data_IF_047256731203
#
_entry.id   IF_047256731203
#
_cell.length_a   1.000
_cell.length_b   1.000
_cell.length_c   1.000
_cell.angle_alpha   90.00
_cell.angle_beta   90.00
_cell.angle_gamma   90.00
#
_symmetry.space_group_name_H-M   'P 1'
#
loop_
_entity.id
_entity.type
_entity.pdbx_description
1 polymer ?
#
# COMPACT_ATOMS: atom_id res chain seq x y z
N UNK A 1 19.99 0.62 1.38
CA UNK A 1 21.15 1.15 1.22
C UNK A 1 22.11 1.72 -0.08
N UNK A 2 21.86 2.14 -1.17
CA UNK A 2 22.28 2.00 -2.71
C UNK A 2 22.18 3.54 -2.63
N UNK A 3 21.01 4.49 -2.22
CA UNK A 3 20.99 5.34 -2.23
C UNK A 3 21.46 6.55 -1.88
N UNK A 4 22.09 5.90 -0.39
CA UNK A 4 22.81 7.01 0.83
C UNK A 4 24.61 7.36 0.21
N UNK A 5 25.11 6.52 -0.97
CA UNK A 5 26.15 6.62 -1.45
C UNK A 5 25.95 7.52 -2.40
N UNK A 6 25.19 8.05 -3.08
CA UNK A 6 25.49 9.32 -4.18
C UNK A 6 25.37 10.44 -2.95
N UNK A 7 25.19 10.78 -2.02
CA UNK A 7 24.90 12.10 -1.08
C UNK A 7 26.30 11.68 -0.72
N UNK A 8 26.60 10.77 -0.63
CA UNK A 8 28.23 11.02 0.34
C UNK A 8 29.78 10.67 -1.01
N UNK A 9 29.08 10.45 -2.61
CA UNK A 9 29.77 10.76 -3.77
C UNK A 9 29.90 12.05 -3.47
N UNK A 10 28.44 13.25 -3.93
CA UNK A 10 28.56 14.50 -3.97
C UNK A 10 29.69 15.27 -3.06
N UNK A 11 29.26 14.66 -1.68
CA UNK A 11 30.27 15.20 -0.48
C UNK A 11 31.86 15.16 -1.01
N UNK A 12 32.11 14.13 -1.32
CA UNK A 12 33.23 13.86 -1.69
C UNK A 12 34.22 14.33 -2.90
N UNK A 13 33.49 14.69 -3.64
CA UNK A 13 33.40 15.15 -5.20
C UNK A 13 33.79 16.88 -4.81
N UNK A 14 32.81 17.08 -3.60
CA UNK A 14 33.22 18.79 -3.20
C UNK A 14 34.30 19.17 -2.82
N UNK A 15 35.08 18.09 -1.98
CA UNK A 15 36.12 18.19 -1.34
C UNK A 15 37.15 17.95 -2.26
N UNK A 16 37.51 17.94 -3.15
CA UNK A 16 37.71 17.25 -4.87
C UNK A 16 37.71 18.95 -5.25
N UNK A 17 37.02 19.50 -5.59
CA UNK A 17 36.51 21.15 -6.15
C UNK A 17 37.72 22.31 -5.56
N UNK A 18 37.83 22.15 -4.61
CA UNK A 18 39.05 22.80 -3.43
C UNK A 18 40.30 22.77 -3.94
N UNK A 19 40.68 21.85 -4.75
CA UNK A 19 42.32 21.41 -5.03
C UNK A 19 42.39 21.38 -6.79
N UNK A 20 41.71 21.15 -7.67
CA UNK A 20 41.54 21.17 -9.10
C UNK A 20 40.99 22.35 -10.09
N UNK A 21 41.58 23.95 -10.34
CA UNK A 21 40.66 24.31 -10.96
C UNK A 21 39.95 23.82 -12.08
N UNK A 22 40.63 23.38 -13.03
CA UNK A 22 40.81 23.04 -14.76
C UNK A 22 39.92 22.00 -14.47
N UNK A 23 40.02 21.10 -13.52
CA UNK A 23 38.63 19.74 -13.87
C UNK A 23 36.85 20.35 -12.96
N UNK A 24 37.24 21.50 -12.77
CA UNK A 24 35.51 22.24 -12.14
C UNK A 24 34.53 22.20 -13.35
N UNK A 25 34.61 22.36 -15.24
CA UNK A 25 33.43 22.38 -15.70
C UNK A 25 33.66 20.61 -15.96
N UNK A 26 34.23 20.24 -16.46
CA UNK A 26 33.83 18.61 -16.31
C UNK A 26 33.03 17.50 -15.02
N UNK A 27 33.97 18.48 -14.03
CA UNK A 27 33.10 17.87 -13.13
C UNK A 27 31.99 18.58 -12.68
N UNK A 28 31.45 19.43 -12.92
CA UNK A 28 30.23 20.33 -13.12
C UNK A 28 29.05 19.44 -14.06
N UNK A 29 29.59 18.80 -15.01
CA UNK A 29 28.75 18.15 -16.29
C UNK A 29 28.44 16.84 -15.44
N UNK A 30 29.28 15.78 -15.30
CA UNK A 30 29.57 15.02 -14.39
C UNK A 30 28.21 15.36 -13.32
N UNK A 31 28.28 16.02 -12.49
CA UNK A 31 27.41 16.19 -11.39
C UNK A 31 25.93 16.17 -12.04
N UNK A 32 26.00 17.01 -13.24
CA UNK A 32 24.87 17.64 -13.22
C UNK A 32 23.99 16.45 -14.36
N UNK A 33 24.68 15.72 -15.22
CA UNK A 33 24.44 14.37 -15.66
C UNK A 33 24.32 13.20 -14.76
N UNK A 34 24.47 13.23 -13.48
CA UNK A 34 23.98 12.28 -12.19
C UNK A 34 23.01 12.77 -11.82
N UNK A 35 22.88 14.18 -11.54
CA UNK A 35 21.32 14.66 -10.84
C UNK A 35 20.05 14.53 -11.46
N UNK A 36 20.44 14.89 -13.13
CA UNK A 36 19.46 14.58 -14.15
C UNK A 36 19.01 13.04 -14.28
N UNK A 37 19.86 12.16 -14.16
CA UNK A 37 19.72 10.64 -14.00
C UNK A 37 18.66 9.99 -13.00
N UNK A 38 19.44 10.75 -12.09
CA UNK A 38 18.54 10.64 -10.43
C UNK A 38 17.64 10.85 -10.89
N UNK A 39 17.18 11.99 -11.68
CA UNK A 39 15.30 12.46 -11.53
C UNK A 39 14.97 11.68 -12.45
N UNK A 40 15.02 10.99 -13.62
CA UNK A 40 14.72 10.25 -14.41
C UNK A 40 14.07 8.75 -13.24
N UNK A 41 15.12 8.57 -12.77
CA UNK A 41 15.26 7.63 -11.73
C UNK A 41 14.06 7.50 -11.14
N UNK A 42 13.57 8.78 -9.86
CA UNK A 42 13.04 9.11 -9.38
C UNK A 42 12.09 9.41 -9.62
N UNK A 43 11.09 9.42 -11.24
CA UNK A 43 9.97 9.93 -11.63
C UNK A 43 9.66 8.56 -12.05
N UNK A 44 10.32 7.48 -12.54
CA UNK A 44 9.79 6.37 -12.51
C UNK A 44 9.71 5.71 -11.39
N UNK A 45 10.07 5.82 -10.43
CA UNK A 45 9.64 5.11 -9.09
C UNK A 45 8.51 5.82 -8.19
N UNK A 46 8.03 7.23 -8.23
CA UNK A 46 7.32 7.24 -7.94
C UNK A 46 6.03 7.21 -8.64
N UNK A 47 6.01 7.03 -9.65
CA UNK A 47 5.03 6.36 -11.06
C UNK A 47 4.46 4.96 -10.75
N UNK A 48 5.89 4.11 -10.17
CA UNK A 48 5.47 2.83 -9.78
C UNK A 48 4.02 2.53 -8.28
N UNK A 49 4.95 4.07 -7.17
CA UNK A 49 3.93 3.68 -6.12
C UNK A 49 2.71 4.35 -6.67
N UNK A 50 2.48 5.26 -7.17
CA UNK A 50 1.29 5.65 -8.17
C UNK A 50 0.48 4.98 -8.44
N UNK A 51 0.59 4.01 -9.45
CA UNK A 51 0.40 3.06 -9.75
C UNK A 51 -0.21 1.55 -9.27
N UNK A 52 0.73 1.35 -7.84
CA UNK A 52 0.24 0.62 -6.61
C UNK A 52 -0.95 1.46 -5.77
N UNK A 53 -0.97 2.74 -5.55
CA UNK A 53 -1.71 2.71 -4.80
C UNK A 53 -3.17 3.53 -5.72
N UNK A 54 -2.96 3.11 -7.01
CA UNK A 54 -4.42 3.29 -7.76
C UNK A 54 -5.05 1.96 -8.00
N UNK A 55 -4.22 0.95 -8.00
CA UNK A 55 -4.36 -0.68 -7.99
C UNK A 55 -5.38 -1.16 -6.95
N UNK A 56 -4.64 -0.33 -5.52
CA UNK A 56 -5.25 -0.89 -3.99
C UNK A 56 -6.42 0.01 -4.00
N UNK A 57 -6.83 0.88 -4.60
CA UNK A 57 -7.71 1.72 -4.77
C UNK A 57 -9.33 1.12 -4.88
N UNK A 58 -8.94 0.51 -6.68
CA UNK A 58 -9.49 -0.29 -7.12
C UNK A 58 -10.03 -1.60 -6.67
N UNK A 59 -9.24 -2.21 -5.99
CA UNK A 59 -9.80 -3.60 -4.75
C UNK A 59 -10.59 -3.08 -3.55
N UNK A 60 -10.11 -1.56 -3.24
CA UNK A 60 -10.69 -1.17 -1.77
C UNK A 60 -11.27 0.66 -2.30
N UNK A 61 -12.43 0.87 -2.67
CA UNK A 61 -12.75 2.34 -3.00
C UNK A 61 -13.01 2.88 -1.68
N UNK A 62 -12.96 2.35 -0.33
CA UNK A 62 -12.99 3.39 0.83
C UNK A 62 -11.70 3.85 0.79
N UNK A 63 -10.84 3.63 0.13
CA UNK A 63 -9.61 4.78 -0.19
C UNK A 63 -9.15 5.61 -0.94
N UNK A 64 -10.30 6.36 -1.88
CA UNK A 64 -10.24 6.87 -2.83
C UNK A 64 -10.32 8.07 -2.32
N UNK A 65 -10.26 8.98 -1.28
CA UNK A 65 -9.68 9.68 -0.73
C UNK A 65 -8.62 10.24 -0.68
N UNK A 66 -7.59 8.68 -0.62
CA UNK A 66 -6.25 9.13 -0.74
C UNK A 66 -5.44 9.01 -1.88
N UNK A 67 -5.99 8.06 -2.85
CA UNK A 67 -5.79 8.75 -4.48
C UNK A 67 -6.07 9.82 -5.03
N UNK A 68 -7.20 10.68 -4.64
CA UNK A 68 -7.70 12.32 -4.64
C UNK A 68 -6.46 12.77 -4.18
N UNK A 69 -6.04 12.98 -2.97
CA UNK A 69 -4.44 13.33 -2.49
C UNK A 69 -3.66 13.24 -3.52
N UNK A 70 -3.09 11.78 -3.84
CA UNK A 70 -2.16 11.29 -4.51
C UNK A 70 -2.06 12.17 -5.81
N UNK A 71 -3.39 12.16 -6.34
CA UNK A 71 -3.27 13.26 -7.76
C UNK A 71 -2.83 14.38 -7.50
N UNK A 72 -3.23 14.97 -6.72
CA UNK A 72 -3.44 16.61 -6.15
C UNK A 72 -1.78 16.87 -6.05
N UNK A 73 -1.09 15.81 -5.03
CA UNK A 73 0.48 16.25 -4.89
C UNK A 73 0.84 15.73 -6.20
N UNK A 74 0.76 15.09 -7.42
CA UNK A 74 1.43 14.90 -8.60
C UNK A 74 1.13 15.85 -9.28
N UNK A 75 -0.42 16.96 -9.48
CA UNK A 75 -0.38 17.98 -10.18
C UNK A 75 0.10 19.20 -9.72
N UNK A 76 0.53 19.10 -8.19
CA UNK A 76 1.34 19.95 -7.64
C UNK A 76 2.58 20.37 -8.06
N UNK A 77 3.18 19.02 -8.17
CA UNK A 77 4.95 18.77 -8.73
C UNK A 77 4.69 19.22 -9.75
N UNK A 78 4.37 18.44 -10.87
CA UNK A 78 4.39 18.59 -12.44
C UNK A 78 4.24 19.98 -12.91
N UNK A 79 3.11 21.17 -11.87
CA UNK A 79 3.29 22.18 -12.21
C UNK A 79 4.39 23.11 -11.92
N UNK A 80 5.04 22.68 -10.53
CA UNK A 80 6.10 23.54 -9.76
C UNK A 80 7.31 22.72 -10.86
N UNK A 81 7.26 21.88 -11.55
CA UNK A 81 8.64 21.12 -12.65
C UNK A 81 8.66 22.24 -13.74
N UNK A 82 7.57 22.42 -14.38
CA UNK A 82 7.26 23.51 -15.27
C UNK A 82 7.04 24.77 -15.60
N UNK A 83 7.57 25.10 -14.20
CA UNK A 83 7.77 26.98 -14.08
C UNK A 83 9.09 27.02 -13.14
N UNK A 84 10.56 27.25 -13.97
CA UNK A 84 11.80 27.66 -13.05
C UNK A 84 11.52 28.44 -11.86
N UNK A 85 10.80 29.66 -11.96
CA UNK A 85 10.65 30.32 -10.73
C UNK A 85 10.02 30.19 -9.63
N UNK A 86 9.11 29.42 -9.57
CA UNK A 86 8.57 28.14 -8.54
C UNK A 86 9.18 28.23 -6.90
N UNK A 87 8.51 29.26 -6.30
CA UNK A 87 8.54 29.28 -4.70
C UNK A 87 8.70 27.80 -3.93
N UNK A 88 9.48 27.34 -4.09
CA UNK A 88 9.78 25.96 -2.83
C UNK A 88 8.83 26.17 -1.76
N UNK A 89 9.22 27.05 -0.91
CA UNK A 89 8.29 27.30 -0.22
C UNK A 89 6.70 27.20 0.00
N UNK A 90 6.35 27.60 -0.80
CA UNK A 90 4.82 27.53 -0.91
C UNK A 90 4.56 26.45 -1.94
N UNK A 91 5.46 25.58 -2.31
CA UNK A 91 4.61 24.26 -2.88
C UNK A 91 4.52 23.27 -2.06
N UNK A 92 5.95 23.73 -0.85
CA UNK A 92 6.11 22.47 0.46
C UNK A 92 4.57 23.06 1.51
N UNK A 93 4.65 24.14 1.44
CA UNK A 93 2.90 24.38 2.52
C UNK A 93 2.30 23.90 1.10
N UNK A 94 1.91 24.14 0.41
CA UNK A 94 0.61 22.85 -0.68
C UNK A 94 0.85 21.78 -0.56
N UNK A 95 2.31 21.16 -0.94
CA UNK A 95 1.99 19.65 -0.24
C UNK A 95 1.88 19.01 0.94
N UNK A 96 2.14 19.90 1.98
CA UNK A 96 1.75 19.73 3.48
C UNK A 96 0.57 19.53 3.73
N UNK A 97 -0.32 20.35 3.14
CA UNK A 97 -1.90 20.48 3.34
C UNK A 97 -2.54 19.28 2.87
N UNK A 98 -1.87 18.02 2.28
CA UNK A 98 -2.43 17.34 1.72
C UNK A 98 -2.67 16.07 2.37
N UNK A 99 -1.62 16.00 3.87
CA UNK A 99 -1.28 15.35 5.01
C UNK A 99 -2.38 15.81 6.02
N UNK A 100 -3.55 14.96 6.07
CA UNK A 100 -4.88 15.18 7.56
C UNK A 100 -4.28 15.08 9.15
N UNK A 101 -3.51 14.24 8.91
CA UNK A 101 -2.41 13.96 9.79
C UNK A 101 -1.61 14.93 10.73
N UNK A 102 -2.22 15.71 11.39
CA UNK A 102 -1.41 17.02 11.90
C UNK A 102 -0.02 16.71 12.61
N UNK A 103 0.31 15.47 13.38
CA UNK A 103 1.79 14.99 13.36
C UNK A 103 2.09 14.74 12.30
N UNK A 104 2.01 14.00 11.61
CA UNK A 104 2.44 13.22 10.36
C UNK A 104 2.92 14.58 9.68
N UNK A 105 1.80 16.03 9.32
CA UNK A 105 2.60 17.23 8.27
C UNK A 105 3.50 18.02 9.36
N UNK A 106 3.24 18.20 10.69
CA UNK A 106 4.49 18.80 11.45
C UNK A 106 5.98 18.35 10.95
N UNK A 107 5.47 16.91 11.40
CA UNK A 107 6.98 15.88 10.99
C UNK A 107 7.58 16.24 9.53
N UNK A 108 6.73 16.06 8.49
CA UNK A 108 6.87 16.23 7.36
C UNK A 108 7.03 17.60 6.75
N UNK A 109 6.61 18.48 7.47
CA UNK A 109 7.29 19.93 7.60
C UNK A 109 8.45 20.09 7.46
N UNK A 110 8.90 19.49 8.68
CA UNK A 110 10.31 20.05 9.41
C UNK A 110 11.39 18.68 8.28
N UNK A 111 10.90 18.16 7.99
CA UNK A 111 11.79 16.86 6.89
C UNK A 111 11.84 17.61 5.29
N UNK A 112 10.99 18.65 5.31
CA UNK A 112 11.26 19.40 3.63
C UNK A 112 11.83 20.85 4.22
N UNK A 113 11.66 21.15 5.32
CA UNK A 113 12.77 22.72 5.33
C UNK A 113 14.00 21.80 5.43
N UNK A 114 14.70 20.90 6.19
CA UNK A 114 16.19 20.33 5.92
C UNK A 114 16.46 20.41 4.98
N UNK A 115 15.78 19.89 3.62
CA UNK A 115 15.85 19.64 2.28
C UNK A 115 16.42 20.78 1.30
N UNK A 116 15.59 22.04 1.72
CA UNK A 116 16.02 23.36 1.25
C UNK A 116 17.01 24.26 1.52
N UNK A 117 17.24 23.97 3.27
CA UNK A 117 18.83 24.60 3.55
C UNK A 117 20.09 24.30 3.05
N UNK A 118 19.70 23.04 2.04
CA UNK A 118 20.96 22.30 1.06
C UNK A 118 21.38 23.42 0.05
N UNK A 119 20.92 24.56 -0.54
CA UNK A 119 21.07 25.31 -1.82
C UNK A 119 22.07 26.22 -1.96
N UNK A 120 23.40 26.06 -1.67
CA UNK A 120 24.62 26.59 -2.06
C UNK A 120 25.51 26.16 -3.15
N UNK A 121 25.23 26.41 -4.34
CA UNK A 121 25.51 26.46 -5.77
C UNK A 121 25.54 27.54 -6.79
N UNK A 122 26.28 28.26 -6.88
CA UNK A 122 26.12 29.63 -8.16
C UNK A 122 25.81 29.18 -9.62
N UNK A 123 25.42 27.67 -9.98
CA UNK A 123 25.47 27.53 -11.28
C UNK A 123 23.67 27.00 -11.45
N UNK A 124 23.12 27.99 -12.55
CA UNK A 124 21.74 28.49 -12.55
C UNK A 124 21.22 27.02 -12.82
N UNK A 125 21.47 26.16 -13.85
CA UNK A 125 21.51 24.91 -14.63
C UNK A 125 21.57 24.12 -13.26
N UNK A 126 22.63 23.56 -12.54
CA UNK A 126 22.53 22.86 -11.57
C UNK A 126 21.24 22.82 -10.79
N UNK A 127 21.07 23.87 -9.95
CA UNK A 127 20.45 24.67 -8.99
C UNK A 127 18.74 24.17 -9.66
N UNK A 128 18.45 24.26 -11.14
CA UNK A 128 17.28 24.01 -11.79
C UNK A 128 17.12 22.38 -11.45
N UNK A 129 18.00 21.95 -12.01
CA UNK A 129 17.78 20.12 -11.66
C UNK A 129 18.03 19.56 -9.95
N UNK A 130 18.59 20.37 -9.05
CA UNK A 130 18.72 20.39 -8.13
C UNK A 130 17.15 20.43 -7.33
N UNK A 131 16.45 21.88 -7.36
CA UNK A 131 15.09 22.04 -7.44
C UNK A 131 14.02 21.27 -7.87
N UNK A 132 14.36 20.02 -8.86
CA UNK A 132 13.66 19.20 -9.63
C UNK A 132 13.52 17.78 -8.69
N UNK A 133 15.09 17.60 -8.27
CA UNK A 133 15.53 16.54 -7.29
C UNK A 133 14.38 16.94 -6.37
N UNK A 134 14.70 17.75 -5.30
CA UNK A 134 13.79 18.40 -4.29
C UNK A 134 12.49 18.07 -4.26
N UNK A 135 11.92 18.39 -5.04
CA UNK A 135 10.43 18.85 -5.74
C UNK A 135 9.60 17.11 -5.89
N UNK A 136 10.49 16.03 -6.80
CA UNK A 136 11.05 14.73 -6.64
C UNK A 136 11.21 13.76 -5.79
N UNK A 137 11.65 13.76 -4.34
CA UNK A 137 11.57 13.88 -3.14
C UNK A 137 10.84 13.97 -2.49
N UNK A 138 10.22 14.83 -2.47
CA UNK A 138 8.93 15.40 -2.18
C UNK A 138 7.51 14.64 -2.07
N UNK A 139 7.37 14.42 -3.68
CA UNK A 139 6.36 13.69 -4.22
C UNK A 139 6.81 12.53 -3.93
N UNK A 140 8.09 11.69 -3.54
CA UNK A 140 8.25 10.16 -2.90
C UNK A 140 7.72 10.35 -2.13
N UNK A 141 8.15 10.61 -0.70
CA UNK A 141 7.70 10.82 0.79
C UNK A 141 6.42 10.96 1.04
N UNK A 142 5.45 11.96 -0.13
CA UNK A 142 4.00 11.68 0.26
C UNK A 142 3.28 10.23 -0.37
N UNK A 143 4.08 10.35 -1.90
CA UNK A 143 3.46 8.65 -2.07
C UNK A 143 3.52 7.33 -1.36
N UNK A 144 4.60 7.22 -0.40
CA UNK A 144 4.55 6.38 0.20
C UNK A 144 4.20 6.86 1.93
N UNK A 145 3.87 7.65 2.05
CA UNK A 145 3.27 8.22 3.35
C UNK A 145 1.60 7.20 3.02
N UNK A 146 1.42 8.22 1.62
CA UNK A 146 -0.29 7.48 1.04
C UNK A 146 -0.55 5.74 0.95
N UNK A 147 0.59 5.21 0.55
CA UNK A 147 0.85 3.87 0.73
C UNK A 147 0.97 3.40 1.46
N UNK A 148 1.36 3.64 2.54
CA UNK A 148 1.53 2.86 3.95
C UNK A 148 0.14 3.17 4.78
N UNK A 149 -0.58 4.28 4.25
CA UNK A 149 -2.13 4.58 4.90
C UNK A 149 -2.93 3.33 4.66
N UNK A 150 -2.94 3.43 2.90
CA UNK A 150 -3.35 2.58 2.23
C UNK A 150 -3.26 1.00 2.40
N UNK A 151 -2.02 0.51 2.85
CA UNK A 151 -1.28 -0.50 2.62
C UNK A 151 -0.51 -1.20 4.44
N UNK A 152 -1.25 -0.59 4.85
CA UNK A 152 -1.62 -0.76 6.47
C UNK A 152 -1.39 -2.70 6.16
N UNK A 153 -0.46 -3.10 7.00
CA UNK A 153 -0.36 -4.92 6.09
C UNK A 153 -2.18 -5.12 7.17
N UNK A 154 -2.36 -5.73 5.98
CA UNK A 154 -3.13 -7.59 6.88
C UNK A 154 -2.00 -7.93 6.85
N UNK A 155 -2.02 -9.09 8.39
CA UNK A 155 -1.19 -9.55 8.76
C UNK A 155 -0.36 -10.81 7.43
N UNK A 156 0.58 -10.43 6.88
CA UNK A 156 1.33 -11.23 6.00
C UNK A 156 1.77 -12.54 5.36
N UNK A 157 1.50 -13.06 7.24
CA UNK A 157 1.45 -14.86 7.27
C UNK A 157 0.00 -15.11 7.16
N UNK A 158 -0.25 -15.79 6.45
CA UNK A 158 -1.80 -17.04 6.08
C UNK A 158 -1.74 -17.42 7.36
N UNK A 159 -2.53 -17.68 8.18
CA UNK A 159 -2.87 -18.49 9.50
C UNK A 159 -3.26 -19.92 8.46
N UNK A 160 -1.92 -20.74 8.42
CA UNK A 160 -2.15 -22.46 7.91
C UNK A 160 -2.95 -23.04 8.90
N UNK A 161 -4.43 -23.31 8.79
CA UNK A 161 -4.98 -24.50 9.84
C UNK A 161 -4.90 -25.87 9.23
N UNK A 162 -4.64 -26.60 10.06
CA UNK A 162 -5.24 -27.74 9.83
C UNK A 162 -6.64 -28.51 10.19
N UNK A 163 -7.62 -28.95 9.49
CA UNK A 163 -8.67 -29.27 9.84
C UNK A 163 -9.11 -30.25 9.37
N UNK A 164 -9.53 -31.43 10.69
CA UNK A 164 -9.98 -32.80 10.18
C UNK A 164 -11.29 -32.98 10.62
N UNK A 165 -11.94 -33.35 9.18
CA UNK A 165 -13.55 -33.13 9.32
C UNK A 165 -14.31 -34.49 9.04
N UNK A 166 -15.25 -34.97 9.58
CA UNK A 166 -15.86 -36.03 9.95
C UNK A 166 -17.16 -35.90 9.28
N UNK A 167 -18.49 -36.45 9.18
CA UNK A 167 -19.65 -36.35 9.02
C UNK A 167 -20.54 -36.70 9.69
N UNK A 168 -19.91 -37.40 11.22
CA UNK A 168 -20.53 -38.13 12.17
C UNK A 168 -19.79 -37.96 13.55
N UNK A 169 -20.37 -37.11 14.35
CA UNK A 169 -19.63 -36.86 15.26
C UNK A 169 -20.03 -38.08 16.50
N UNK A 170 -20.62 -39.41 16.32
CA UNK A 170 -20.52 -40.68 16.80
C UNK A 170 -20.63 -41.65 16.22
N UNK A 171 -19.73 -42.57 16.66
CA UNK A 171 -19.26 -44.23 16.04
C UNK A 171 -19.50 -45.04 16.99
N UNK A 172 -20.14 -45.94 15.97
CA UNK A 172 -20.48 -47.01 16.85
C UNK A 172 -19.27 -47.73 16.52
N UNK A 173 -19.06 -49.14 17.25
CA UNK A 173 -17.98 -49.90 17.25
C UNK A 173 -17.94 -50.71 16.25
N UNK A 174 -17.12 -50.42 15.08
CA UNK A 174 -16.74 -51.75 14.07
C UNK A 174 -17.38 -50.50 12.88
N UNK A 175 -17.69 -49.33 13.52
CA UNK A 175 -18.26 -48.46 12.07
C UNK A 175 -16.70 -47.65 11.53
N UNK A 176 -16.93 -47.65 9.91
CA UNK A 176 -15.89 -47.37 9.16
C UNK A 176 -16.33 -45.54 9.73
N UNK A 177 -15.24 -44.57 9.38
CA UNK A 177 -15.32 -43.38 9.80
C UNK A 177 -14.60 -42.64 8.27
N UNK A 178 -15.03 -41.95 8.00
CA UNK A 178 -14.42 -41.13 7.03
C UNK A 178 -14.09 -39.83 6.96
N UNK A 179 -12.70 -39.69 7.25
CA UNK A 179 -12.35 -38.27 7.15
C UNK A 179 -11.93 -37.83 6.21
N UNK A 180 -11.88 -36.45 6.70
CA UNK A 180 -11.61 -35.45 5.03
C UNK A 180 -10.80 -34.52 6.07
N UNK A 181 -9.60 -34.03 5.13
CA UNK A 181 -8.37 -33.89 5.60
C UNK A 181 -7.79 -32.40 4.64
N UNK A 182 -8.33 -31.10 5.35
CA UNK A 182 -8.44 -29.85 5.00
C UNK A 182 -7.01 -28.86 5.25
N UNK A 183 -6.40 -28.96 4.57
CA UNK A 183 -4.76 -27.51 4.70
C UNK A 183 -5.84 -26.24 4.39
N UNK A 184 -6.42 -25.17 5.41
CA UNK A 184 -6.98 -24.12 5.13
C UNK A 184 -6.02 -23.00 5.26
N UNK A 185 -5.39 -22.08 4.43
CA UNK A 185 -4.85 -21.12 4.21
C UNK A 185 -5.82 -19.80 4.53
N UNK A 186 -5.58 -19.06 5.93
CA UNK A 186 -6.94 -17.96 5.65
C UNK A 186 -5.83 -16.68 6.24
N UNK A 187 -6.15 -15.82 4.95
CA UNK A 187 -5.30 -14.42 5.29
C UNK A 187 -5.99 -13.57 6.40
N UNK A 188 -5.72 -13.35 7.70
CA UNK A 188 -6.20 -12.27 8.60
C UNK A 188 -6.12 -10.92 7.93
N UNK A 189 -7.07 -10.27 7.40
CA UNK A 189 -7.12 -9.11 7.19
C UNK A 189 -7.94 -8.71 8.24
N UNK A 190 -7.89 -7.33 8.91
CA UNK A 190 -8.90 -6.48 9.85
C UNK A 190 -9.48 -5.94 8.85
N UNK A 191 -9.68 -6.13 7.79
CA UNK A 191 -9.96 -5.20 6.77
C UNK A 191 -10.31 -5.83 5.43
N UNK A 192 -10.70 -6.84 4.84
CA UNK A 192 -11.13 -7.87 4.10
C UNK A 192 -12.96 -7.17 4.09
N UNK A 193 -12.93 -6.92 2.27
CA UNK A 193 -13.88 -6.68 1.96
C UNK A 193 -14.92 -8.01 1.28
N UNK A 194 -14.92 -8.96 2.28
CA UNK A 194 -15.27 -10.01 2.18
C UNK A 194 -16.97 -9.83 2.71
N UNK A 195 -18.21 -10.68 2.39
CA UNK A 195 -19.53 -10.63 3.37
C UNK A 195 -19.33 -12.49 2.96
N UNK A 196 -20.39 -12.67 4.11
CA UNK A 196 -21.16 -14.15 4.23
C UNK A 196 -22.29 -13.95 4.68
N UNK A 197 -23.27 -14.92 3.73
CA UNK A 197 -24.85 -14.79 4.17
C UNK A 197 -24.95 -16.25 4.55
N UNK A 198 -25.85 -16.43 5.31
CA UNK A 198 -26.40 -17.74 5.74
C UNK A 198 -27.72 -17.85 5.36
N UNK A 199 -28.67 -18.77 4.58
CA UNK A 199 -29.45 -19.00 4.09
C UNK A 199 -30.21 -17.41 3.73
N UNK A 200 -28.97 -16.61 2.53
CA UNK A 200 -29.38 -15.11 2.37
C UNK A 200 -29.99 -13.96 3.49
N UNK A 201 -29.50 -14.68 4.81
CA UNK A 201 -29.02 -13.45 6.20
C UNK A 201 -27.55 -13.22 6.18
N UNK A 202 -26.94 -12.04 6.35
CA UNK A 202 -26.05 -11.47 6.54
C UNK A 202 -24.99 -12.02 7.36
N UNK A 203 -24.20 -12.70 7.99
CA UNK A 203 -23.73 -13.15 9.19
C UNK A 203 -22.77 -11.83 9.25
N UNK A 204 -23.44 -11.61 10.27
CA UNK A 204 -22.26 -10.47 11.21
C UNK A 204 -20.98 -10.88 11.86
N UNK A 205 -19.95 -10.97 11.22
CA UNK A 205 -18.85 -11.09 11.82
C UNK A 205 -18.15 -10.06 12.45
N UNK A 206 -18.10 -10.01 13.68
CA UNK A 206 -17.44 -9.78 15.08
C UNK A 206 -15.72 -9.58 14.34
N UNK A 207 -15.31 -8.07 14.56
CA UNK A 207 -14.00 -7.99 14.64
C UNK A 207 -12.97 -8.85 14.48
N UNK A 208 -12.86 -9.79 16.09
CA UNK A 208 -12.31 -10.64 15.99
C UNK A 208 -12.43 -12.17 15.19
N UNK A 209 -13.03 -12.10 14.42
CA UNK A 209 -13.93 -13.29 13.80
C UNK A 209 -13.48 -13.17 11.87
N UNK A 210 -13.41 -11.56 12.01
CA UNK A 210 -13.07 -11.77 10.35
C UNK A 210 -12.25 -12.14 9.73
N UNK A 211 -11.39 -13.57 9.92
CA UNK A 211 -11.10 -14.51 9.15
C UNK A 211 -11.53 -16.25 9.73
N UNK A 212 -12.11 -16.28 10.59
CA UNK A 212 -13.03 -17.43 10.36
C UNK A 212 -14.38 -17.06 11.56
N UNK A 213 -15.36 -17.33 10.56
CA UNK A 213 -16.65 -17.10 10.55
C UNK A 213 -17.47 -18.34 11.67
N UNK A 214 -17.89 -18.33 12.52
CA UNK A 214 -18.63 -19.72 13.31
C UNK A 214 -19.75 -19.35 13.29
N UNK A 215 -20.49 -20.19 12.93
CA UNK A 215 -22.51 -20.03 12.66
C UNK A 215 -22.77 -21.44 13.85
N UNK A 216 -23.73 -21.10 14.03
CA UNK A 216 -24.76 -22.27 14.39
C UNK A 216 -26.41 -22.09 14.48
N UNK A 217 -26.48 -23.55 13.57
CA UNK A 217 -27.47 -23.66 13.02
C UNK A 217 -28.24 -24.67 14.00
N UNK A 218 -29.81 -24.28 14.33
CA UNK A 218 -30.66 -25.37 14.73
C UNK A 218 -31.38 -26.19 13.96
N UNK A 219 -31.40 -27.59 13.91
CA UNK A 219 -32.21 -28.00 12.96
C UNK A 219 -34.07 -27.70 13.03
N UNK A 220 -34.35 -28.03 12.03
CA UNK A 220 -35.41 -27.43 11.66
C UNK A 220 -36.83 -29.25 11.88
N UNK A 221 -35.85 -29.91 11.37
CA UNK A 221 -36.27 -31.36 11.46
C UNK A 221 -35.46 -32.30 11.87
N UNK A 222 -36.09 -33.82 12.14
CA UNK A 222 -35.50 -35.04 12.28
C UNK A 222 -35.27 -35.61 10.67
N UNK A 223 -33.97 -35.67 10.36
CA UNK A 223 -33.29 -36.18 9.18
C UNK A 223 -32.91 -35.08 8.36
N UNK A 224 -32.65 -35.18 6.94
CA UNK A 224 -32.35 -33.84 6.06
C UNK A 224 -32.07 -32.84 6.51
N UNK A 225 -30.82 -31.83 6.72
CA UNK A 225 -31.44 -30.81 7.01
C UNK A 225 -30.37 -30.09 5.80
N UNK A 226 -30.88 -28.84 5.19
CA UNK A 226 -29.88 -28.08 4.18
C UNK A 226 -29.82 -26.97 4.64
N UNK A 227 -28.70 -26.21 4.19
CA UNK A 227 -28.34 -24.30 4.54
C UNK A 227 -27.40 -24.30 3.41
N UNK A 228 -27.43 -22.96 2.77
CA UNK A 228 -27.02 -22.17 2.27
C UNK A 228 -25.61 -21.31 2.65
N UNK A 229 -24.20 -21.37 1.81
CA UNK A 229 -23.84 -20.27 2.42
C UNK A 229 -23.42 -19.70 1.13
N UNK A 230 -23.93 -18.47 1.07
CA UNK A 230 -23.17 -17.20 0.30
C UNK A 230 -21.97 -16.46 0.45
N UNK A 231 -20.82 -17.06 -0.52
CA UNK A 231 -19.59 -15.71 0.01
C UNK A 231 -19.70 -14.65 -1.34
N UNK A 232 -19.83 -13.73 -0.86
CA UNK A 232 -19.09 -12.65 -1.81
C UNK A 232 -18.12 -11.75 -1.42
N UNK A 233 -17.03 -11.67 -2.30
CA UNK A 233 -15.59 -11.16 -2.16
C UNK A 233 -15.15 -10.00 -3.62
N UNK A 234 -14.22 -9.79 -3.60
CA UNK A 234 -13.57 -9.23 -5.07
C UNK A 234 -12.81 -10.11 -5.48
N UNK A 235 -12.89 -10.18 -6.52
CA UNK A 235 -11.99 -11.13 -7.91
C UNK A 235 -10.51 -10.13 -8.05
N UNK A 236 -9.58 -10.77 -8.49
CA UNK A 236 -8.29 -10.03 -8.53
C UNK A 236 -8.67 -9.16 -9.70
N UNK A 237 -10.15 -8.40 -10.37
CA UNK A 237 -9.41 -7.52 -11.19
C UNK A 237 -10.66 -6.22 -10.13
N UNK A 238 -10.89 -6.72 -8.90
CA UNK A 238 -11.68 -5.94 -7.93
C UNK A 238 -13.04 -5.98 -8.14
N UNK A 239 -13.53 -6.44 -8.96
CA UNK A 239 -15.31 -6.46 -8.94
C UNK A 239 -15.51 -7.40 -8.09
N UNK A 240 -16.97 -7.36 -7.49
CA UNK A 240 -17.76 -8.18 -6.89
C UNK A 240 -18.24 -9.61 -7.66
N UNK A 241 -17.65 -10.89 -6.79
CA UNK A 241 -18.27 -11.94 -7.39
C UNK A 241 -18.74 -12.45 -6.06
N UNK A 242 -19.98 -13.60 -6.26
CA UNK A 242 -21.05 -14.35 -5.28
C UNK A 242 -20.17 -16.26 -5.56
N UNK A 243 -20.08 -16.68 -4.26
CA UNK A 243 -20.28 -17.94 -4.92
C UNK A 243 -21.08 -18.61 -3.61
N UNK A 244 -21.96 -19.13 -4.30
CA UNK A 244 -23.34 -20.21 -3.34
C UNK A 244 -22.37 -21.43 -3.45
N UNK A 245 -23.06 -22.00 -2.22
CA UNK A 245 -22.70 -23.42 -1.70
C UNK A 245 -23.87 -23.75 -0.97
N UNK A 246 -24.74 -25.22 -1.71
CA UNK A 246 -25.59 -26.11 -0.19
C UNK A 246 -24.88 -26.49 0.08
N UNK A 247 -25.05 -26.63 1.82
CA UNK A 247 -24.63 -28.04 2.29
C UNK A 247 -25.92 -28.62 3.05
N UNK A 248 -25.32 -29.98 3.56
CA UNK A 248 -26.62 -30.84 3.97
C UNK A 248 -25.96 -31.86 5.21
N UNK A 249 -26.92 -31.75 6.08
CA UNK A 249 -26.60 -32.07 7.88
C UNK A 249 -28.04 -33.19 7.78
N UNK A 250 -27.81 -34.17 8.90
CA UNK A 250 -28.67 -35.01 9.32
C UNK A 250 -28.94 -35.13 10.38
N UNK A 251 -30.21 -34.96 10.97
CA UNK A 251 -30.77 -35.18 12.69
C UNK A 251 -31.23 -36.53 12.97
N UNK A 252 -30.61 -37.77 13.67
CA UNK A 252 -31.16 -38.82 13.92
C UNK A 252 -32.17 -38.94 14.95
N UNK A 253 -32.96 -39.40 15.56
CA UNK A 253 -33.99 -39.75 16.52
C UNK A 253 -33.39 -40.19 17.68
#
# INVERSE_FOLDING_TARGET
>A
MKNLWIILLVSVMILGMVTFPKSKTALFEVIENQVFQGNESLESYNDMIFKGIKKQVKFFPKYQYYLEHTDSVRQIVTAALENENTDLEIVISKLAQQIDDKKSRKQLLRRFQLLVDLQLIEKKTLNIALKHSELRVNELVLLNYFAYKIGKPCIEYPISEFLMLNTKNYVCKGEMVNWKYIVSSIYRCDKSDFRIWLNDKPLVLDKENSYKSSFKLRPTKIGKNTFEITIEGRNKEGNRERTTREFQFWVEK
#
